data_IF_117616069090
#
_entry.id   IF_117616069090
#
_cell.length_a   1.000
_cell.length_b   1.000
_cell.length_c   1.000
_cell.angle_alpha   90.00
_cell.angle_beta   90.00
_cell.angle_gamma   90.00
#
_symmetry.space_group_name_H-M   'P 1'
#
loop_
_entity.id
_entity.type
_entity.pdbx_description
1 polymer ?
#
# COMPACT_ATOMS: atom_id res chain seq x y z
N UNK A 1 29.29 31.55 -23.22
CA UNK A 1 28.45 31.10 -22.20
C UNK A 1 27.71 29.61 -22.13
N UNK A 2 28.58 28.56 -21.42
CA UNK A 2 27.76 26.97 -22.00
C UNK A 2 26.48 27.04 -21.70
N UNK A 3 25.59 26.83 -21.87
CA UNK A 3 23.82 26.77 -21.31
C UNK A 3 24.30 25.12 -20.55
N UNK A 4 23.66 24.91 -19.18
CA UNK A 4 23.91 23.92 -18.39
C UNK A 4 22.53 23.42 -18.90
N UNK A 5 21.94 22.61 -19.76
CA UNK A 5 20.86 22.00 -20.25
C UNK A 5 20.39 21.11 -19.28
N UNK A 6 19.33 21.85 -18.12
CA UNK A 6 18.80 21.29 -17.31
C UNK A 6 18.49 19.80 -17.49
N UNK A 7 19.69 18.89 -16.30
CA UNK A 7 19.32 17.35 -16.50
C UNK A 7 17.86 16.79 -16.30
N UNK A 8 16.93 17.07 -16.90
CA UNK A 8 15.45 16.97 -16.16
C UNK A 8 15.47 15.55 -16.63
N UNK A 9 15.17 14.59 -15.23
CA UNK A 9 15.42 13.22 -15.70
C UNK A 9 13.69 12.84 -16.68
N UNK A 10 14.19 12.40 -17.37
CA UNK A 10 13.41 11.96 -18.62
C UNK A 10 12.48 10.67 -18.03
N UNK A 11 11.15 11.05 -17.58
CA UNK A 11 9.76 9.82 -16.77
C UNK A 11 9.40 9.22 -18.15
N UNK A 12 9.29 7.71 -18.14
CA UNK A 12 8.99 7.04 -19.72
C UNK A 12 7.16 7.56 -19.58
N UNK A 13 6.69 7.00 -20.36
CA UNK A 13 5.16 7.38 -20.34
C UNK A 13 4.47 6.20 -19.44
N UNK A 14 3.42 5.93 -18.51
CA UNK A 14 2.67 5.35 -18.35
C UNK A 14 2.53 4.20 -18.86
N UNK A 15 2.02 2.81 -18.80
CA UNK A 15 1.75 1.86 -19.12
C UNK A 15 0.70 1.56 -19.38
N UNK A 16 -0.35 1.78 -20.35
CA UNK A 16 -1.57 1.24 -20.80
C UNK A 16 -1.75 -0.14 -20.97
N UNK A 17 -2.86 -0.89 -20.03
CA UNK A 17 -3.31 -2.11 -19.92
C UNK A 17 -4.87 -2.18 -20.79
N UNK A 18 -4.78 -2.86 -21.80
CA UNK A 18 -5.72 -3.29 -22.54
C UNK A 18 -6.04 -5.03 -22.94
N UNK A 19 -7.46 -4.93 -22.86
CA UNK A 19 -7.78 -5.96 -22.65
C UNK A 19 -7.32 -7.20 -23.65
N UNK A 20 -7.26 -8.18 -23.44
CA UNK A 20 -6.85 -8.99 -24.93
C UNK A 20 -7.56 -10.03 -24.66
N UNK A 21 -7.74 -11.08 -26.07
CA UNK A 21 -8.76 -12.47 -26.70
C UNK A 21 -8.37 -13.15 -25.24
N UNK A 22 -6.95 -13.65 -24.72
CA UNK A 22 -6.80 -14.82 -23.68
C UNK A 22 -7.49 -14.62 -22.53
N UNK A 23 -7.59 -13.11 -22.04
CA UNK A 23 -8.41 -12.52 -21.28
C UNK A 23 -10.03 -13.13 -20.98
N UNK A 24 -10.70 -13.75 -22.41
CA UNK A 24 -12.15 -14.27 -21.89
C UNK A 24 -12.08 -15.44 -21.90
N UNK A 25 -10.82 -16.15 -21.98
CA UNK A 25 -10.60 -17.76 -21.12
C UNK A 25 -10.77 -17.49 -19.59
N UNK A 26 -10.03 -16.58 -19.13
CA UNK A 26 -10.35 -16.48 -17.68
C UNK A 26 -12.30 -16.10 -17.18
N UNK A 27 -13.03 -14.98 -17.91
CA UNK A 27 -13.95 -15.56 -18.20
C UNK A 27 -14.90 -16.40 -17.96
N UNK A 28 -14.74 -16.98 -19.22
CA UNK A 28 -15.30 -18.16 -19.21
C UNK A 28 -15.05 -19.48 -18.00
N UNK A 29 -14.06 -19.42 -17.37
CA UNK A 29 -13.23 -19.91 -16.07
C UNK A 29 -14.33 -19.49 -14.85
N UNK A 30 -14.11 -18.30 -14.77
CA UNK A 30 -14.68 -17.85 -14.04
C UNK A 30 -16.64 -18.43 -13.89
N UNK A 31 -16.93 -17.84 -15.13
CA UNK A 31 -18.82 -18.56 -15.36
C UNK A 31 -18.96 -19.43 -15.11
N UNK A 32 -18.16 -20.61 -15.36
CA UNK A 32 -18.56 -21.99 -14.98
C UNK A 32 -18.22 -22.46 -13.47
N UNK A 33 -17.10 -21.60 -13.08
CA UNK A 33 -17.13 -21.94 -11.34
C UNK A 33 -18.28 -21.26 -10.59
N UNK A 34 -18.72 -20.32 -11.01
CA UNK A 34 -20.22 -19.73 -10.27
C UNK A 34 -21.48 -20.39 -10.64
N UNK A 35 -21.41 -21.48 -12.14
CA UNK A 35 -22.45 -21.78 -12.25
C UNK A 35 -22.47 -23.68 -11.05
N UNK A 36 -20.84 -23.82 -11.16
CA UNK A 36 -21.21 -24.80 -10.18
C UNK A 36 -20.61 -24.90 -8.76
N UNK A 37 -21.04 -23.48 -8.18
CA UNK A 37 -20.82 -22.68 -6.37
C UNK A 37 -22.28 -22.43 -6.60
N UNK A 38 -23.33 -22.55 -7.22
CA UNK A 38 -24.24 -21.89 -7.07
C UNK A 38 -25.05 -22.44 -5.94
N UNK A 39 -24.70 -23.36 -4.92
CA UNK A 39 -25.01 -23.84 -3.97
C UNK A 39 -24.40 -23.48 -2.43
N UNK A 40 -23.29 -22.75 -2.69
CA UNK A 40 -21.89 -22.11 -1.73
C UNK A 40 -22.31 -20.50 -2.16
N UNK A 41 -23.17 -19.69 -1.08
CA UNK A 41 -23.05 -18.29 -0.79
C UNK A 41 -22.49 -17.24 -1.57
N UNK A 42 -23.47 -16.52 -2.00
CA UNK A 42 -22.65 -15.33 -2.26
C UNK A 42 -22.30 -14.27 -1.51
N UNK A 43 -21.33 -15.03 -0.47
CA UNK A 43 -20.27 -14.05 0.62
C UNK A 43 -19.12 -13.80 -0.51
N UNK A 44 -18.77 -13.16 -0.77
CA UNK A 44 -17.99 -12.15 -1.00
C UNK A 44 -17.10 -11.82 0.14
N UNK A 45 -15.91 -12.47 0.50
CA UNK A 45 -15.37 -11.79 1.44
C UNK A 45 -14.94 -10.70 1.11
N UNK A 46 -15.59 -9.52 1.79
CA UNK A 46 -15.37 -7.77 1.55
C UNK A 46 -13.51 -8.01 2.20
N UNK A 47 -12.43 -8.38 1.59
CA UNK A 47 -11.60 -7.69 1.83
C UNK A 47 -11.18 -6.24 2.03
N UNK A 48 -12.10 -5.43 2.94
CA UNK A 48 -12.06 -4.59 3.67
C UNK A 48 -10.68 -4.25 4.15
N UNK A 49 -9.58 -3.45 4.27
CA UNK A 49 -8.37 -3.50 5.06
C UNK A 49 -8.96 -3.67 6.27
N UNK A 50 -8.75 -4.97 6.87
CA UNK A 50 -9.00 -4.32 8.54
C UNK A 50 -8.15 -3.56 8.72
N UNK A 51 -9.21 -2.52 9.44
CA UNK A 51 -8.42 -0.98 10.27
C UNK A 51 -7.47 -1.57 10.96
N UNK A 52 -6.76 -1.47 11.11
CA UNK A 52 -4.96 -1.48 12.01
C UNK A 52 -5.82 -0.94 13.75
N UNK A 53 -6.59 -2.31 14.31
CA UNK A 53 -6.70 -2.09 15.23
C UNK A 53 -5.53 -1.98 16.41
N UNK A 54 -4.75 -1.36 16.26
CA UNK A 54 -3.69 -1.37 16.75
C UNK A 54 -4.13 -0.83 18.21
N UNK A 55 -4.67 -2.21 18.98
CA UNK A 55 -4.61 -1.56 20.65
C UNK A 55 -3.56 -0.92 21.53
N UNK A 56 -3.53 -0.03 22.06
CA UNK A 56 -2.59 1.13 22.24
C UNK A 56 -1.50 0.46 23.06
N UNK A 57 -0.29 0.43 22.11
CA UNK A 57 0.26 0.18 22.34
C UNK A 57 1.12 1.21 22.96
N UNK A 58 2.19 0.89 24.56
CA UNK A 58 2.72 2.04 25.01
C UNK A 58 4.14 2.30 24.01
N UNK A 59 4.08 4.11 24.07
CA UNK A 59 4.98 4.46 23.18
C UNK A 59 6.29 3.72 23.63
N UNK A 60 6.75 2.93 24.65
CA UNK A 60 7.94 2.15 25.23
C UNK A 60 7.81 1.26 24.21
N UNK A 61 6.53 0.17 23.87
CA UNK A 61 6.90 -0.62 22.78
C UNK A 61 7.09 -0.75 21.49
N UNK A 62 6.64 0.66 20.96
CA UNK A 62 6.71 1.40 19.88
C UNK A 62 8.21 1.49 19.37
N UNK A 63 8.98 2.58 20.62
CA UNK A 63 9.87 2.76 20.34
C UNK A 63 11.14 1.36 20.22
N UNK A 64 11.13 0.91 20.98
CA UNK A 64 11.73 -0.69 21.11
C UNK A 64 11.70 -1.26 19.52
N UNK A 65 10.52 -1.22 19.17
CA UNK A 65 10.37 -2.13 18.12
C UNK A 65 10.76 -1.34 16.78
N UNK A 66 10.88 0.08 16.56
CA UNK A 66 11.41 0.80 15.33
C UNK A 66 13.04 1.08 15.63
N UNK A 67 13.41 0.71 16.99
CA UNK A 67 14.93 1.28 17.11
C UNK A 67 14.87 2.95 17.20
N UNK A 68 14.04 3.26 17.99
CA UNK A 68 13.86 4.55 18.44
C UNK A 68 14.41 4.87 19.36
N UNK A 69 15.06 5.75 19.57
CA UNK A 69 16.05 5.98 21.54
C UNK A 69 15.53 7.23 21.36
N UNK A 70 14.91 8.23 22.01
CA UNK A 70 14.54 9.72 22.00
C UNK A 70 15.93 10.45 22.69
N UNK A 71 16.71 10.94 22.45
CA UNK A 71 17.69 11.67 23.03
C UNK A 71 16.82 12.49 23.89
N UNK A 72 17.10 12.51 24.97
CA UNK A 72 16.65 13.26 26.37
C UNK A 72 17.44 14.66 26.11
N UNK A 73 16.03 15.70 25.13
CA UNK A 73 16.82 16.89 25.56
C UNK A 73 17.20 17.33 26.51
N UNK A 74 19.14 18.18 26.73
CA UNK A 74 19.24 18.77 28.07
C UNK A 74 17.96 20.01 28.03
N UNK A 75 17.20 19.97 28.94
CA UNK A 75 16.49 21.07 29.59
C UNK A 75 17.27 21.82 30.04
N UNK A 76 17.66 23.00 29.42
CA UNK A 76 18.50 24.34 29.75
C UNK A 76 17.08 25.32 29.68
N UNK A 77 17.22 26.08 30.73
CA UNK A 77 16.47 27.03 31.00
C UNK A 77 16.90 28.03 29.37
N UNK A 78 15.44 28.25 29.13
CA UNK A 78 15.28 30.00 28.55
C UNK A 78 16.07 31.01 28.87
N UNK A 79 17.49 31.50 28.09
CA UNK A 79 17.33 32.90 28.59
C UNK A 79 16.66 33.50 27.31
N UNK A 80 15.97 34.75 28.02
CA UNK A 80 15.69 36.02 27.28
C UNK A 80 15.93 37.07 28.23
#
# INVERSE_FOLDING_TARGET
>A
MRSVSDLTMIRRPLTEITLKLDDLHEYETFRRDQANNSMISTEMPEQTPKSLSTGLKSAEEIHNRIGYAPKKKPCGPSPV
#
